data_IF_246724664964
#
_entry.id   IF_246724664964
#
_cell.length_a   1.000
_cell.length_b   1.000
_cell.length_c   1.000
_cell.angle_alpha   90.00
_cell.angle_beta   90.00
_cell.angle_gamma   90.00
#
_symmetry.space_group_name_H-M   'P 1'
#
loop_
_entity.id
_entity.type
_entity.pdbx_description
1 polymer ?
#
# COMPACT_ATOMS: atom_id res chain seq x y z
N UNK A 1 16.34 -22.83 10.01
CA UNK A 1 15.62 -22.89 11.24
C UNK A 1 14.08 -22.37 11.17
N UNK A 2 13.64 -22.24 12.04
CA UNK A 2 11.65 -22.16 11.66
C UNK A 2 12.40 -20.60 12.42
N UNK A 3 11.23 -19.87 12.20
CA UNK A 3 11.15 -18.40 12.72
C UNK A 3 9.82 -18.29 14.06
N UNK A 4 10.58 -17.59 14.95
CA UNK A 4 9.46 -17.78 16.25
C UNK A 4 8.05 -16.73 15.53
N UNK A 5 7.06 -16.69 16.40
CA UNK A 5 6.20 -16.43 16.01
C UNK A 5 5.96 -14.38 16.55
N UNK A 6 6.39 -13.54 15.38
CA UNK A 6 6.32 -12.18 15.60
C UNK A 6 7.95 -12.15 15.19
N UNK A 7 9.02 -13.19 14.87
CA UNK A 7 10.34 -12.61 13.84
C UNK A 7 9.97 -12.39 12.62
N UNK A 8 11.00 -11.16 12.41
CA UNK A 8 10.93 -10.71 10.92
C UNK A 8 12.36 -11.17 10.64
N UNK A 9 12.07 -11.91 9.27
CA UNK A 9 12.54 -12.83 8.14
C UNK A 9 12.80 -11.65 6.91
N UNK A 10 14.54 -11.62 6.58
CA UNK A 10 14.23 -11.13 5.18
C UNK A 10 14.75 -12.52 4.38
N UNK A 11 14.12 -12.37 2.75
CA UNK A 11 13.97 -13.37 1.89
C UNK A 11 14.98 -12.70 1.03
N UNK A 12 16.59 -13.07 0.38
CA UNK A 12 16.94 -11.80 -0.44
C UNK A 12 16.88 -13.24 -2.06
N UNK A 13 16.22 -12.86 -2.97
CA UNK A 13 16.29 -13.47 -4.40
C UNK A 13 17.44 -13.42 -5.78
N UNK A 14 18.30 -13.95 -5.69
CA UNK A 14 19.13 -13.57 -6.82
C UNK A 14 18.57 -14.30 -8.20
N UNK A 15 18.17 -13.50 -9.21
CA UNK A 15 18.19 -14.04 -10.57
C UNK A 15 19.69 -13.86 -11.11
N UNK A 16 20.30 -14.44 -11.68
CA UNK A 16 20.79 -14.81 -12.55
C UNK A 16 20.94 -15.16 -13.94
N UNK A 17 20.93 -14.13 -15.31
CA UNK A 17 20.40 -14.33 -16.26
C UNK A 17 21.64 -14.73 -16.90
N UNK A 18 21.44 -16.06 -17.90
CA UNK A 18 22.72 -16.52 -19.20
C UNK A 18 22.97 -16.04 -19.84
N UNK A 19 21.35 -15.66 -20.34
CA UNK A 19 21.12 -15.25 -22.12
C UNK A 19 20.42 -13.70 -21.78
N UNK A 20 20.36 -12.95 -22.86
CA UNK A 20 19.53 -11.80 -23.54
C UNK A 20 19.91 -10.81 -23.82
N UNK A 21 18.89 -10.37 -24.51
CA UNK A 21 17.97 -9.45 -23.84
C UNK A 21 16.42 -10.38 -24.20
N UNK A 22 15.62 -10.19 -22.58
CA UNK A 22 14.45 -10.81 -22.76
C UNK A 22 13.72 -10.06 -21.14
N UNK A 23 12.26 -10.22 -21.42
CA UNK A 23 11.67 -10.21 -20.08
C UNK A 23 11.30 -11.22 -19.62
N UNK A 24 11.21 -10.66 -18.20
CA UNK A 24 10.99 -12.38 -17.11
C UNK A 24 10.13 -11.97 -15.84
N UNK A 25 9.32 -13.13 -15.96
CA UNK A 25 7.92 -13.24 -14.55
C UNK A 25 8.67 -14.60 -14.28
N UNK A 26 9.05 -14.78 -12.93
CA UNK A 26 9.41 -15.55 -11.91
C UNK A 26 8.54 -15.53 -10.84
N UNK A 27 7.99 -16.57 -10.30
CA UNK A 27 7.28 -16.68 -9.21
C UNK A 27 8.31 -17.70 -8.00
N UNK A 28 8.37 -17.50 -7.18
CA UNK A 28 8.64 -17.88 -5.49
C UNK A 28 7.95 -18.20 -4.82
N UNK A 29 7.53 -19.35 -4.17
CA UNK A 29 7.06 -19.60 -3.51
C UNK A 29 7.17 -20.04 -1.92
N UNK A 30 6.68 -19.11 -1.16
CA UNK A 30 7.30 -19.45 0.19
C UNK A 30 5.91 -20.24 0.96
N UNK A 31 6.47 -21.16 1.75
CA UNK A 31 5.84 -21.96 1.79
C UNK A 31 6.16 -21.51 3.84
N UNK A 32 4.86 -22.08 4.86
CA UNK A 32 4.63 -21.26 6.30
C UNK A 32 4.32 -22.97 6.74
N UNK A 33 4.64 -23.34 7.51
CA UNK A 33 3.84 -24.54 8.56
C UNK A 33 2.43 -23.89 9.43
N UNK A 34 1.48 -25.26 8.55
CA UNK A 34 0.14 -25.06 8.98
C UNK A 34 -0.58 -24.10 7.89
N UNK A 35 0.26 -23.73 7.15
CA UNK A 35 -0.67 -23.12 5.77
C UNK A 35 -0.61 -24.13 4.78
N UNK A 36 -1.61 -24.54 4.09
CA UNK A 36 -1.92 -25.66 2.42
C UNK A 36 -1.66 -24.90 1.84
N UNK A 37 -1.39 -23.59 1.36
CA UNK A 37 -1.08 -22.75 0.27
C UNK A 37 -0.16 -22.01 0.24
N UNK A 38 1.15 -21.99 -0.44
CA UNK A 38 2.19 -21.39 0.07
C UNK A 38 1.99 -19.67 -0.94
N UNK A 39 2.83 -18.47 0.23
CA UNK A 39 2.66 -17.26 -0.29
C UNK A 39 3.46 -17.08 -1.86
N UNK A 40 2.50 -16.75 -2.91
CA UNK A 40 3.59 -16.83 -4.29
C UNK A 40 4.06 -15.16 -4.35
N UNK A 41 5.66 -15.06 -4.34
CA UNK A 41 6.25 -13.86 -4.58
C UNK A 41 6.35 -13.83 -6.25
N UNK A 42 6.22 -12.23 -7.07
CA UNK A 42 6.57 -12.71 -8.47
C UNK A 42 7.24 -11.66 -8.47
N UNK A 43 8.88 -12.14 -9.12
CA UNK A 43 9.93 -11.13 -9.84
C UNK A 43 9.49 -11.13 -11.21
N UNK A 44 9.28 -9.50 -11.42
CA UNK A 44 9.27 -9.33 -13.08
C UNK A 44 10.38 -8.58 -13.43
N UNK A 45 10.86 -8.60 -14.29
CA UNK A 45 12.11 -7.32 -14.97
C UNK A 45 12.47 -7.62 -16.67
N UNK A 46 12.97 -7.07 -17.48
CA UNK A 46 13.81 -7.03 -18.27
C UNK A 46 15.28 -6.56 -18.38
N UNK A 47 15.61 -7.83 -19.23
CA UNK A 47 17.46 -8.13 -19.33
C UNK A 47 17.96 -7.78 -20.67
N UNK A 48 18.51 -6.38 -19.86
CA UNK A 48 18.98 -5.87 -21.79
C UNK A 48 20.62 -6.35 -21.93
N UNK A 49 20.92 -6.23 -23.26
CA UNK A 49 22.29 -6.47 -23.10
C UNK A 49 23.40 -5.84 -22.56
N UNK A 50 23.18 -4.47 -22.23
CA UNK A 50 23.81 -3.70 -21.80
C UNK A 50 23.20 -3.00 -20.49
N UNK A 51 23.61 -2.35 -19.85
CA UNK A 51 23.48 -1.80 -18.58
C UNK A 51 22.72 -0.41 -19.37
N UNK A 52 21.43 -0.03 -18.89
CA UNK A 52 20.09 1.01 -19.36
C UNK A 52 21.01 2.39 -18.22
N UNK A 53 21.49 3.80 -19.34
CA UNK A 53 22.09 4.75 -18.68
C UNK A 53 21.27 5.24 -17.09
N UNK A 54 21.99 5.91 -16.49
CA UNK A 54 20.67 5.97 -14.94
C UNK A 54 19.80 7.25 -15.52
N UNK A 55 19.58 8.17 -16.06
CA UNK A 55 18.45 8.49 -16.62
C UNK A 55 17.09 7.80 -16.97
N UNK A 56 17.95 6.88 -17.94
CA UNK A 56 16.78 5.75 -18.43
C UNK A 56 16.28 4.95 -17.40
N UNK A 57 17.16 4.38 -16.33
CA UNK A 57 17.07 3.33 -15.20
C UNK A 57 15.92 4.60 -13.88
N UNK A 58 16.32 5.60 -13.80
CA UNK A 58 15.81 6.19 -12.68
C UNK A 58 15.04 7.50 -13.40
N UNK A 59 13.67 7.31 -14.33
CA UNK A 59 12.59 7.80 -15.12
C UNK A 59 12.23 9.04 -14.41
N UNK A 60 12.35 8.97 -13.00
CA UNK A 60 11.34 10.26 -12.20
C UNK A 60 12.40 11.32 -11.99
N UNK A 61 12.58 12.66 -12.68
CA UNK A 61 14.00 13.35 -12.19
C UNK A 61 13.35 14.86 -11.99
N UNK A 62 14.72 14.79 -10.64
CA UNK A 62 14.67 15.94 -9.84
C UNK A 62 15.70 16.52 -9.97
N UNK A 63 15.72 17.86 -11.18
CA UNK A 63 16.88 18.13 -12.00
C UNK A 63 17.70 16.80 -12.57
N UNK A 64 19.17 16.82 -12.10
CA UNK A 64 19.72 15.91 -12.45
C UNK A 64 20.12 14.81 -11.22
N UNK A 65 18.95 14.26 -10.42
CA UNK A 65 18.72 13.91 -9.38
C UNK A 65 17.87 12.46 -10.15
N UNK A 66 17.54 11.12 -10.17
CA UNK A 66 16.49 10.38 -10.73
C UNK A 66 16.18 9.43 -9.71
N UNK A 67 15.07 9.19 -9.44
CA UNK A 67 13.72 8.03 -8.93
C UNK A 67 13.42 6.85 -9.55
N UNK A 68 13.29 5.67 -9.29
CA UNK A 68 12.57 5.26 -10.13
C UNK A 68 11.22 4.85 -10.47
N UNK A 69 10.59 5.73 -9.06
CA UNK A 69 9.18 5.74 -9.29
C UNK A 69 8.30 7.02 -8.34
N UNK A 70 7.69 7.75 -8.91
CA UNK A 70 6.83 9.45 -8.52
C UNK A 70 6.27 8.70 -7.49
N UNK A 71 5.83 7.67 -6.81
CA UNK A 71 5.36 6.94 -5.48
C UNK A 71 5.97 6.38 -4.64
N UNK A 72 6.76 6.51 -3.81
CA UNK A 72 7.78 5.29 -2.88
C UNK A 72 6.79 4.87 -1.67
N UNK A 73 6.75 3.37 -1.99
CA UNK A 73 5.55 2.49 -1.36
C UNK A 73 6.98 2.35 0.21
N UNK A 74 6.47 3.10 1.45
CA UNK A 74 7.28 2.71 2.73
C UNK A 74 6.85 1.54 3.34
N UNK A 75 5.53 1.19 3.12
CA UNK A 75 4.82 -0.25 3.29
C UNK A 75 3.61 -0.41 4.50
N UNK A 76 3.23 -1.06 5.20
CA UNK A 76 2.55 -1.36 6.02
C UNK A 76 2.84 -0.63 7.55
N UNK A 77 2.23 0.06 8.23
CA UNK A 77 2.42 0.41 9.48
C UNK A 77 1.71 0.37 10.57
N UNK A 78 1.87 -0.37 11.69
CA UNK A 78 1.54 -0.71 12.68
C UNK A 78 0.91 0.25 13.94
N UNK A 79 -0.41 1.12 14.24
CA UNK A 79 -0.77 2.06 14.80
C UNK A 79 0.85 1.37 16.39
N UNK A 80 1.38 2.80 16.96
CA UNK A 80 2.42 3.27 17.64
C UNK A 80 3.89 2.98 17.27
N UNK A 81 3.94 2.61 15.99
CA UNK A 81 5.18 2.06 15.39
C UNK A 81 5.71 3.04 14.21
N UNK A 82 6.74 2.96 13.70
CA UNK A 82 7.24 3.41 12.61
C UNK A 82 7.55 2.22 11.37
N UNK A 83 7.22 2.83 10.10
CA UNK A 83 7.78 2.04 8.91
C UNK A 83 9.26 2.58 8.61
N UNK A 84 9.81 1.90 8.01
CA UNK A 84 11.17 2.81 7.23
C UNK A 84 11.45 1.98 5.70
N UNK A 85 11.41 1.90 5.04
CA UNK A 85 12.15 2.06 3.43
C UNK A 85 13.34 2.45 2.97
N UNK A 86 14.33 1.87 2.54
CA UNK A 86 14.87 1.92 1.84
C UNK A 86 14.81 2.72 -0.10
N UNK A 87 15.24 4.13 -0.39
CA UNK A 87 15.13 4.72 -1.71
C UNK A 87 16.61 4.85 -2.26
N UNK A 88 16.71 4.39 -3.60
CA UNK A 88 17.90 4.56 -4.50
C UNK A 88 18.03 5.88 -5.00
N UNK A 89 18.18 7.00 -5.03
CA UNK A 89 18.34 8.13 -5.85
C UNK A 89 19.76 7.97 -7.00
N UNK A 90 20.02 8.23 -7.79
CA UNK A 90 20.67 8.22 -9.04
C UNK A 90 21.56 9.96 -9.64
N UNK A 91 22.59 10.27 -9.10
CA UNK A 91 22.74 10.95 -10.35
C UNK A 91 23.61 10.58 -11.10
N UNK A 92 23.04 11.33 -12.59
CA UNK A 92 23.22 11.12 -13.63
C UNK A 92 23.65 12.20 -14.17
N UNK A 93 24.12 13.37 -13.52
CA UNK A 93 25.43 14.41 -13.99
C UNK A 93 27.06 13.55 -14.67
N UNK A 94 27.63 15.02 -14.55
CA UNK A 94 28.80 14.70 -14.50
C UNK A 94 29.65 15.57 -13.43
N UNK A 95 29.13 15.42 -12.42
CA UNK A 95 30.14 16.07 -11.06
C UNK A 95 29.01 15.62 -9.60
N UNK A 96 29.91 15.36 -8.91
CA UNK A 96 28.72 15.42 -8.04
C UNK A 96 27.84 16.78 -6.86
N UNK A 97 26.89 15.62 -6.71
CA UNK A 97 25.52 16.35 -6.21
C UNK A 97 25.16 16.12 -4.85
N UNK A 98 24.59 17.79 -4.20
CA UNK A 98 24.17 16.74 -2.30
C UNK A 98 22.67 17.05 -2.58
N UNK A 99 22.03 16.12 -1.77
CA UNK A 99 20.77 16.52 -1.85
C UNK A 99 20.23 16.00 -0.01
N UNK A 100 19.07 16.88 0.27
CA UNK A 100 18.71 17.13 1.22
C UNK A 100 17.27 17.15 0.64
N UNK A 101 16.27 17.58 2.18
CA UNK A 101 15.07 17.36 1.85
C UNK A 101 14.26 18.48 2.68
N UNK A 102 13.27 18.75 2.21
CA UNK A 102 12.60 20.23 2.91
C UNK A 102 10.91 20.20 2.62
N UNK A 103 9.67 20.53 3.58
CA UNK A 103 8.27 21.05 3.69
C UNK A 103 7.66 19.33 4.19
N UNK A 104 8.75 18.46 4.60
CA UNK A 104 8.23 17.18 4.83
C UNK A 104 6.77 17.01 6.04
N UNK A 105 5.73 16.49 5.24
CA UNK A 105 4.68 16.26 6.25
C UNK A 105 5.33 15.16 7.42
N UNK A 106 4.60 15.69 8.53
CA UNK A 106 4.85 15.51 10.32
C UNK A 106 5.81 14.17 10.61
N UNK A 107 4.90 13.38 9.61
CA UNK A 107 5.30 11.87 10.27
C UNK A 107 5.89 11.65 9.65
N UNK A 108 6.45 12.33 8.42
CA UNK A 108 7.81 11.49 7.44
C UNK A 108 9.22 12.32 7.87
N UNK A 109 9.93 11.42 7.83
CA UNK A 109 11.64 11.24 8.14
C UNK A 109 12.63 10.97 7.10
N UNK A 110 13.19 11.74 6.24
CA UNK A 110 14.28 11.37 5.29
C UNK A 110 15.58 11.42 5.86
N UNK A 111 16.47 10.46 5.85
CA UNK A 111 17.67 10.61 6.33
C UNK A 111 18.10 11.32 5.04
N UNK A 112 19.03 12.35 5.07
CA UNK A 112 19.68 12.82 4.00
C UNK A 112 20.95 11.79 3.53
N UNK A 113 21.24 12.23 2.16
CA UNK A 113 22.62 11.39 1.96
C UNK A 113 23.87 12.15 2.75
N UNK A 114 24.59 11.45 3.33
CA UNK A 114 25.62 11.69 4.46
C UNK A 114 26.77 12.50 3.46
N UNK A 115 27.00 12.07 2.31
CA UNK A 115 28.36 12.46 1.31
C UNK A 115 27.34 13.16 0.22
N UNK A 116 27.72 13.77 -0.35
CA UNK A 116 27.64 13.85 -1.94
C UNK A 116 27.62 12.44 -2.79
N UNK A 117 26.59 12.72 -3.57
CA UNK A 117 26.13 11.17 -4.46
C UNK A 117 27.25 11.88 -6.10
N UNK A 118 28.10 11.25 -5.98
CA UNK A 118 29.23 11.51 -6.66
C UNK A 118 28.16 11.30 -8.44
N UNK A 119 29.53 11.77 -9.77
CA UNK A 119 29.14 11.34 -10.81
C UNK A 119 28.64 9.87 -11.60
N UNK A 120 27.34 10.40 -12.12
CA UNK A 120 27.03 8.40 -12.49
C UNK A 120 26.64 7.69 -11.37
N UNK A 121 26.36 7.75 -10.26
CA UNK A 121 26.29 7.35 -9.28
C UNK A 121 25.39 7.08 -8.21
N UNK A 122 25.00 5.83 -7.49
CA UNK A 122 23.48 5.93 -6.97
C UNK A 122 24.05 6.19 -5.19
N UNK A 123 23.15 6.34 -4.50
CA UNK A 123 23.14 6.73 -3.05
C UNK A 123 21.79 6.19 -2.62
N UNK A 124 21.80 5.58 -1.28
CA UNK A 124 20.42 4.99 -0.90
C UNK A 124 20.34 5.95 0.17
N UNK A 125 18.82 6.35 0.51
CA UNK A 125 17.91 7.31 1.75
C UNK A 125 17.29 6.33 2.41
N UNK A 126 17.08 6.27 3.93
CA UNK A 126 16.36 5.82 4.58
C UNK A 126 15.17 6.96 4.83
N UNK A 127 14.09 6.25 4.77
CA UNK A 127 12.88 6.77 4.83
C UNK A 127 12.10 6.14 5.60
N UNK A 128 11.65 6.98 6.58
CA UNK A 128 10.90 6.82 7.63
C UNK A 128 9.44 7.83 8.37
N UNK A 129 8.27 6.42 8.12
CA UNK A 129 6.71 6.85 8.11
C UNK A 129 6.80 6.81 10.25
N UNK A 130 6.06 7.60 10.75
CA UNK A 130 5.86 7.03 12.25
C UNK A 130 4.17 7.40 12.22
N UNK A 131 3.69 6.70 12.39
CA UNK A 131 1.95 6.15 12.71
C UNK A 131 1.50 7.07 13.76
N UNK A 132 0.09 7.85 13.02
CA UNK A 132 -0.60 8.98 13.55
C UNK A 132 -2.03 8.15 13.83
N UNK A 133 -2.18 8.27 15.42
CA UNK A 133 -3.58 8.08 15.71
C UNK A 133 -5.05 8.62 14.78
N UNK A 134 -4.96 9.60 14.39
CA UNK A 134 -5.97 10.08 13.59
C UNK A 134 -5.87 9.54 11.71
N UNK A 135 -4.53 8.63 11.69
CA UNK A 135 -4.18 8.36 10.32
C UNK A 135 -4.64 6.85 9.66
N UNK A 136 -5.95 6.22 9.44
CA UNK A 136 -5.31 4.82 9.09
C UNK A 136 -5.71 4.61 7.17
N UNK A 137 -5.66 3.35 7.28
CA UNK A 137 -5.32 2.83 5.84
C UNK A 137 -4.30 3.61 5.24
N UNK A 138 -4.79 4.12 3.97
CA UNK A 138 -3.22 4.25 3.21
C UNK A 138 -3.00 5.70 3.07
N UNK A 139 -2.49 6.14 3.40
CA UNK A 139 -1.82 7.60 3.59
C UNK A 139 -1.03 8.29 2.43
N UNK A 140 -1.01 9.50 2.02
CA UNK A 140 0.36 9.69 1.30
C UNK A 140 0.99 11.20 2.00
N UNK A 141 2.26 11.42 1.90
CA UNK A 141 3.15 11.57 2.30
C UNK A 141 4.28 12.40 1.49
N UNK A 142 4.49 13.71 1.77
CA UNK A 142 5.21 14.39 0.70
C UNK A 142 6.43 15.06 1.61
N UNK A 143 7.72 14.86 1.19
CA UNK A 143 8.88 15.71 0.64
C UNK A 143 9.22 16.40 -0.50
N UNK A 144 9.95 17.71 -0.11
CA UNK A 144 10.55 18.24 -1.81
C UNK A 144 12.06 18.42 -1.38
N UNK A 145 12.47 17.71 -2.61
CA UNK A 145 13.94 17.47 -2.74
C UNK A 145 15.13 18.84 -2.58
N UNK A 146 15.76 19.00 -2.21
CA UNK A 146 16.85 20.28 -2.45
C UNK A 146 18.36 19.88 -3.17
N UNK A 147 18.50 20.19 -4.01
CA UNK A 147 19.87 19.51 -4.88
C UNK A 147 20.58 20.77 -5.30
N UNK A 148 21.87 20.53 -4.44
CA UNK A 148 22.80 21.37 -4.63
C UNK A 148 22.44 22.50 -4.17
N UNK A 149 21.61 23.04 -2.29
CA UNK A 149 21.11 23.89 -2.19
C UNK A 149 19.53 24.57 -3.19
N UNK A 150 19.48 24.02 -4.08
CA UNK A 150 18.06 24.46 -4.53
C UNK A 150 17.11 23.71 -4.25
N UNK A 151 16.30 23.97 -3.96
CA UNK A 151 14.93 23.56 -4.38
C UNK A 151 14.20 22.91 -5.20
N UNK A 152 13.90 21.98 -5.49
CA UNK A 152 12.85 21.41 -6.51
C UNK A 152 11.61 21.90 -6.87
N UNK A 153 11.49 21.66 -8.12
CA UNK A 153 9.88 22.53 -8.16
C UNK A 153 8.56 21.68 -8.49
N UNK A 154 8.97 20.11 -8.12
CA UNK A 154 7.80 19.20 -7.08
C UNK A 154 8.60 18.51 -6.05
N UNK A 155 7.32 17.82 -5.55
CA UNK A 155 7.69 16.73 -4.40
C UNK A 155 7.64 15.69 -4.62
N UNK A 156 7.95 14.73 -3.39
CA UNK A 156 8.50 13.16 -3.87
C UNK A 156 7.20 12.70 -2.94
N UNK A 157 6.52 11.95 -3.60
CA UNK A 157 4.93 11.54 -2.67
C UNK A 157 5.26 9.99 -2.63
N UNK A 158 5.37 10.00 -0.77
CA UNK A 158 5.47 8.88 -0.40
C UNK A 158 4.08 8.06 0.10
N UNK A 159 3.95 6.59 0.21
CA UNK A 159 2.49 6.04 0.50
C UNK A 159 2.92 5.05 1.74
N UNK A 160 2.29 4.82 2.83
CA UNK A 160 1.96 4.06 4.08
C UNK A 160 0.55 3.00 4.13
N UNK A 161 0.40 2.35 4.48
CA UNK A 161 -0.90 1.51 4.93
C UNK A 161 -1.12 1.22 6.40
N UNK A 162 -1.61 2.26 7.37
CA UNK A 162 -2.12 2.21 8.43
C UNK A 162 -3.07 1.23 8.98
N UNK A 163 -2.58 0.61 10.21
CA UNK A 163 -3.67 -0.44 10.18
C UNK A 163 -3.54 -0.73 12.26
N UNK A 164 -4.16 -1.39 12.41
CA UNK A 164 -4.28 -1.70 14.19
C UNK A 164 -2.92 -2.57 14.54
N UNK A 165 -2.67 -2.40 15.61
CA UNK A 165 -1.14 -3.20 16.40
C UNK A 165 -1.52 -4.11 17.55
N UNK A 166 -1.89 -5.22 16.86
CA UNK A 166 -2.50 -6.33 17.96
C UNK A 166 -0.92 -6.95 18.94
N UNK A 167 0.11 -6.28 18.72
CA UNK A 167 1.62 -6.93 19.54
C UNK A 167 1.36 -6.84 20.54
N UNK A 168 0.61 -6.47 21.73
CA UNK A 168 0.47 -5.84 22.92
C UNK A 168 -1.01 -6.48 23.18
N UNK A 169 -1.91 -6.87 22.79
CA UNK A 169 -2.95 -7.44 23.50
C UNK A 169 -2.83 -8.95 23.69
N UNK A 170 -3.42 -9.20 25.29
CA UNK A 170 -3.57 -10.15 25.64
C UNK A 170 -3.97 -11.19 25.00
N UNK A 171 -3.80 -12.76 25.42
CA UNK A 171 -4.39 -13.69 25.49
C UNK A 171 -6.05 -13.66 25.26
N UNK A 172 -6.21 -12.88 26.86
CA UNK A 172 -7.45 -12.49 27.00
C UNK A 172 -8.14 -11.84 26.01
N UNK A 173 -7.52 -10.64 25.98
CA UNK A 173 -8.08 -9.90 24.56
C UNK A 173 -8.48 -9.96 23.75
N UNK A 174 -7.60 -11.19 23.07
CA UNK A 174 -7.44 -11.73 21.24
C UNK A 174 -8.57 -12.57 21.97
N UNK A 175 -8.75 -13.46 22.83
CA UNK A 175 -9.91 -14.48 23.33
C UNK A 175 -11.65 -13.31 22.97
N UNK A 176 -11.81 -12.47 23.76
CA UNK A 176 -12.63 -11.75 23.88
C UNK A 176 -12.77 -10.43 22.69
N UNK A 177 -12.05 -10.33 21.81
CA UNK A 177 -12.10 -9.50 20.54
C UNK A 177 -13.58 -9.46 19.65
N UNK A 178 -13.37 -8.21 18.94
CA UNK A 178 -14.27 -8.63 17.90
C UNK A 178 -14.23 -9.47 16.96
N UNK A 179 -14.80 -10.01 16.11
CA UNK A 179 -14.90 -10.84 14.99
C UNK A 179 -15.87 -10.29 14.20
N UNK A 180 -15.44 -9.91 12.85
CA UNK A 180 -16.62 -9.43 11.92
C UNK A 180 -16.86 -10.81 11.24
N UNK A 181 -17.91 -10.53 10.72
CA UNK A 181 -18.72 -11.32 9.26
C UNK A 181 -19.40 -10.73 7.95
N UNK A 182 -18.73 -10.99 7.18
CA UNK A 182 -19.66 -10.36 6.07
C UNK A 182 -19.88 -11.34 4.74
N UNK A 183 -20.30 -10.48 3.62
CA UNK A 183 -20.27 -11.20 2.60
C UNK A 183 -19.38 -10.51 1.74
N UNK A 184 -18.06 -10.88 1.33
CA UNK A 184 -16.67 -10.45 0.43
C UNK A 184 -17.31 -9.36 -0.63
N UNK A 185 -18.17 -10.36 -1.54
CA UNK A 185 -18.77 -10.43 -2.90
C UNK A 185 -20.30 -9.80 -2.98
N UNK A 186 -20.29 -8.44 -3.54
CA UNK A 186 -21.74 -7.96 -3.99
C UNK A 186 -21.95 -8.86 -5.86
N UNK A 187 -23.11 -8.87 -5.80
CA UNK A 187 -23.33 -8.45 -7.72
C UNK A 187 -24.97 -7.83 -7.96
N UNK A 188 -24.85 -6.43 -8.39
CA UNK A 188 -26.42 -5.76 -7.97
C UNK A 188 -26.64 -5.80 -9.58
N UNK A 189 -27.77 -5.50 -9.10
CA UNK A 189 -28.44 -5.54 -10.57
C UNK A 189 -27.67 -5.23 -11.81
N UNK A 190 -27.50 -5.48 -12.95
CA UNK A 190 -26.83 -5.13 -14.24
C UNK A 190 -27.72 -3.91 -14.73
N UNK A 191 -27.12 -2.91 -14.83
CA UNK A 191 -27.22 -1.49 -15.28
C UNK A 191 -26.97 -1.13 -16.90
N UNK A 192 -27.39 0.33 -17.13
CA UNK A 192 -27.17 0.56 -18.84
C UNK A 192 -25.80 1.65 -17.82
N UNK A 193 -24.40 1.59 -19.15
CA UNK A 193 -23.64 2.76 -18.88
C UNK A 193 -24.12 4.10 -18.10
N UNK A 194 -23.45 4.30 -17.39
CA UNK A 194 -23.61 6.11 -17.06
C UNK A 194 -24.71 5.94 -15.94
N UNK A 195 -25.89 4.86 -16.01
CA UNK A 195 -26.42 4.69 -14.67
C UNK A 195 -25.75 4.75 -13.34
N UNK A 196 -26.56 4.92 -12.40
CA UNK A 196 -25.98 4.29 -10.86
C UNK A 196 -26.71 3.73 -10.42
N UNK A 197 -26.11 2.17 -9.64
CA UNK A 197 -26.25 1.33 -9.28
C UNK A 197 -26.09 1.47 -7.63
N UNK A 198 -27.32 1.21 -6.82
CA UNK A 198 -26.52 0.76 -5.60
C UNK A 198 -26.23 -0.66 -4.74
N UNK A 199 -25.08 -0.60 -4.16
CA UNK A 199 -24.24 -1.94 -3.25
C UNK A 199 -24.81 -1.68 -1.82
N UNK A 200 -25.13 -2.86 -1.06
CA UNK A 200 -25.22 -2.63 0.46
C UNK A 200 -24.45 -3.97 0.79
N UNK A 201 -23.52 -3.52 2.00
CA UNK A 201 -22.66 -4.82 2.50
C UNK A 201 -23.27 -5.12 3.84
N UNK A 202 -23.87 -5.92 4.56
CA UNK A 202 -23.75 -5.92 6.15
C UNK A 202 -22.45 -6.30 6.80
N UNK A 203 -22.25 -5.82 7.64
CA UNK A 203 -21.09 -6.48 8.55
C UNK A 203 -22.10 -6.53 9.65
N UNK A 204 -21.61 -7.58 10.53
CA UNK A 204 -22.40 -8.82 11.56
C UNK A 204 -20.86 -8.40 12.33
N UNK A 205 -21.08 -8.04 13.84
CA UNK A 205 -19.94 -7.97 14.82
C UNK A 205 -20.61 -9.85 15.67
N UNK A 206 -19.48 -11.18 15.54
CA UNK A 206 -20.07 -11.86 15.99
C UNK A 206 -19.16 -12.18 17.00
N UNK A 207 -17.98 -11.10 17.74
CA UNK A 207 -17.47 -11.24 18.56
C UNK A 207 -17.80 -10.54 20.10
N UNK A 208 -17.18 -10.58 21.08
CA UNK A 208 -17.37 -10.12 22.67
C UNK A 208 -17.23 -8.49 22.66
N UNK A 209 -16.52 -7.84 22.15
CA UNK A 209 -16.16 -7.05 21.99
C UNK A 209 -16.31 -5.89 21.18
N UNK A 210 -17.05 -4.66 21.29
CA UNK A 210 -17.14 -3.70 19.89
C UNK A 210 -16.20 -3.71 19.05
N UNK A 211 -16.94 -3.92 17.87
CA UNK A 211 -16.17 -4.01 16.57
C UNK A 211 -16.21 -2.71 15.90
N UNK A 212 -14.55 -1.81 16.38
CA UNK A 212 -14.89 -0.80 15.57
C UNK A 212 -14.48 -0.21 14.46
N UNK A 213 -14.70 0.30 13.37
CA UNK A 213 -14.48 0.72 12.20
C UNK A 213 -13.50 2.18 12.06
N UNK A 214 -12.17 1.86 11.77
CA UNK A 214 -11.01 2.81 12.14
C UNK A 214 -11.51 3.61 10.74
N UNK A 215 -11.70 3.51 9.40
CA UNK A 215 -11.71 3.64 8.00
C UNK A 215 -12.25 3.15 6.83
N UNK A 216 -13.12 3.47 6.30
CA UNK A 216 -13.53 2.74 4.86
C UNK A 216 -12.95 3.20 3.68
N UNK A 217 -12.48 3.00 3.02
CA UNK A 217 -11.38 3.62 2.02
C UNK A 217 -11.93 2.79 0.80
N UNK A 218 -12.08 3.49 -0.52
CA UNK A 218 -12.63 3.46 -1.14
C UNK A 218 -12.10 4.02 -2.15
N UNK A 219 -12.52 3.94 -4.24
CA UNK A 219 -12.45 4.44 -5.35
C UNK A 219 -13.30 5.80 -5.40
N UNK A 220 -13.02 7.20 -4.98
CA UNK A 220 -14.12 8.10 -4.84
C UNK A 220 -14.61 8.30 -6.20
N UNK A 221 -13.69 8.15 -7.14
CA UNK A 221 -14.11 8.37 -8.88
C UNK A 221 -15.16 7.42 -9.28
N UNK A 222 -15.32 6.47 -8.06
CA UNK A 222 -16.39 4.95 -8.63
C UNK A 222 -17.30 5.21 -7.59
N UNK A 223 -16.96 5.72 -6.73
CA UNK A 223 -17.92 5.10 -5.40
C UNK A 223 -18.38 6.94 -4.81
N UNK A 224 -19.55 6.79 -4.20
CA UNK A 224 -20.11 7.70 -3.35
C UNK A 224 -20.56 6.61 -1.94
N UNK A 225 -20.27 7.22 -0.85
CA UNK A 225 -20.67 6.64 0.26
C UNK A 225 -21.87 6.72 1.10
N UNK A 226 -22.84 6.31 1.00
CA UNK A 226 -24.37 6.41 1.53
C UNK A 226 -24.78 6.44 2.76
N UNK A 227 -24.08 5.39 3.35
CA UNK A 227 -24.22 4.64 5.28
C UNK A 227 -23.03 4.13 5.47
N UNK A 228 -22.41 4.33 6.50
CA UNK A 228 -21.60 3.65 7.59
C UNK A 228 -22.07 3.61 8.92
N UNK A 229 -20.73 2.97 9.47
CA UNK A 229 -20.65 2.98 10.77
C UNK A 229 -19.08 2.92 11.40
N UNK A 230 -18.99 3.57 12.37
CA UNK A 230 -18.22 3.34 13.04
C UNK A 230 -17.49 2.74 13.97
N UNK A 231 -18.82 1.96 14.65
CA UNK A 231 -18.66 1.14 15.77
C UNK A 231 -19.93 -0.08 15.72
N UNK A 232 -19.71 -0.88 16.20
CA UNK A 232 -20.83 -2.65 15.76
C UNK A 232 -20.66 -3.16 17.10
N UNK A 233 -21.77 -3.07 17.85
CA UNK A 233 -21.50 -3.71 19.13
C UNK A 233 -22.01 -5.39 18.96
N UNK A 234 -21.01 -6.12 19.98
CA UNK A 234 -21.61 -7.54 20.17
C UNK A 234 -22.67 -8.05 19.74
N UNK A 235 -22.82 -8.88 18.79
CA UNK A 235 -24.24 -9.40 18.31
C UNK A 235 -25.31 -8.55 17.40
N UNK A 236 -24.64 -7.20 17.12
CA UNK A 236 -25.41 -6.39 15.79
C UNK A 236 -24.29 -6.37 14.51
N UNK A 237 -25.56 -5.73 14.19
CA UNK A 237 -25.55 -5.37 12.75
C UNK A 237 -25.26 -3.97 11.84
N UNK A 238 -24.72 -3.79 10.73
CA UNK A 238 -24.47 -2.56 10.20
C UNK A 238 -24.17 -2.61 8.93
N UNK A 239 -24.65 -2.14 8.25
CA UNK A 239 -24.71 -1.73 6.75
C UNK A 239 -24.40 -0.53 5.98
N UNK A 240 -23.28 -1.19 5.22
CA UNK A 240 -22.54 -0.01 4.38
C UNK A 240 -22.75 -0.36 3.15
N UNK A 241 -23.71 1.35 2.73
CA UNK A 241 -24.51 1.81 1.75
C UNK A 241 -23.51 2.47 0.34
N UNK A 242 -23.00 1.91 -0.52
CA UNK A 242 -22.59 2.36 -1.29
C UNK A 242 -23.72 3.08 -3.04
N UNK A 243 -23.53 4.23 -3.55
CA UNK A 243 -23.92 4.58 -4.96
C UNK A 243 -22.62 3.83 -6.10
N UNK A 244 -22.69 3.38 -7.02
CA UNK A 244 -21.53 3.29 -7.99
C UNK A 244 -21.82 3.94 -9.29
N UNK A 245 -20.74 4.68 -9.33
CA UNK A 245 -20.71 5.40 -10.75
C UNK A 245 -20.00 4.49 -12.03
N UNK A 246 -20.86 4.66 -13.04
CA UNK A 246 -20.84 3.47 -14.19
C UNK A 246 -20.23 4.54 -15.23
N UNK A 247 -19.87 5.56 -15.54
CA UNK A 247 -19.99 6.01 -16.54
C UNK A 247 -18.11 5.29 -16.81
N UNK A 248 -16.85 5.50 -16.41
CA UNK A 248 -15.79 4.88 -16.37
C UNK A 248 -15.70 3.26 -16.92
N UNK A 249 -17.11 2.78 -16.76
CA UNK A 249 -17.30 0.69 -16.78
C UNK A 249 -17.64 0.60 -18.27
N UNK A 250 -17.44 -0.64 -18.28
CA UNK A 250 -17.33 -0.85 -19.95
C UNK A 250 -17.96 -2.27 -20.31
N UNK A 251 -18.91 -2.56 -20.84
CA UNK A 251 -19.56 -3.72 -20.98
C UNK A 251 -18.66 -4.96 -21.54
N UNK A 252 -18.39 -5.97 -21.52
CA UNK A 252 -17.59 -7.07 -21.21
C UNK A 252 -16.08 -7.33 -20.13
N UNK A 253 -16.01 -5.99 -19.56
CA UNK A 253 -15.03 -5.82 -18.39
C UNK A 253 -15.17 -6.30 -17.43
N UNK A 254 -13.90 -6.24 -16.49
CA UNK A 254 -13.85 -6.63 -15.03
C UNK A 254 -14.21 -4.82 -14.28
N UNK A 255 -15.58 -4.49 -13.87
CA UNK A 255 -15.63 -3.54 -13.66
C UNK A 255 -15.78 -3.88 -11.63
N UNK A 256 -14.78 -4.08 -10.71
CA UNK A 256 -15.20 -4.56 -9.72
C UNK A 256 -14.59 -3.15 -9.54
N UNK A 257 -15.24 -2.75 -7.93
CA UNK A 257 -15.28 -1.20 -7.25
C UNK A 257 -14.55 -2.43 -6.01
N UNK A 258 -13.44 -1.86 -5.32
CA UNK A 258 -13.00 -2.42 -3.72
C UNK A 258 -13.37 -1.59 -2.78
N UNK A 259 -13.98 -1.83 -1.55
CA UNK A 259 -13.92 -1.06 -0.69
C UNK A 259 -13.00 -1.68 0.98
N UNK A 260 -12.14 -1.16 1.45
CA UNK A 260 -11.89 -1.86 2.63
C UNK A 260 -11.86 -1.15 3.52
N UNK A 261 -12.35 -1.92 4.99
CA UNK A 261 -12.87 -1.24 6.05
C UNK A 261 -11.41 -1.71 7.04
N UNK A 262 -10.72 -0.70 7.58
CA UNK A 262 -9.61 -0.98 8.92
C UNK A 262 -10.42 -1.39 9.67
N UNK A 263 -9.97 -2.22 10.89
CA UNK A 263 -10.66 -2.60 12.13
C UNK A 263 -9.65 -3.00 12.99
N UNK A 264 -10.54 -3.56 14.23
CA UNK A 264 -10.39 -3.62 15.61
C UNK A 264 -10.21 -5.09 15.70
N UNK A 265 -10.84 -6.30 14.55
CA UNK A 265 -10.62 -7.46 14.58
C UNK A 265 -9.09 -7.88 13.95
N UNK A 266 -8.70 -8.53 14.93
CA UNK A 266 -7.48 -9.44 15.00
C UNK A 266 -7.50 -10.49 13.84
N UNK A 267 -8.74 -10.85 13.64
CA UNK A 267 -8.81 -11.64 12.34
C UNK A 267 -8.33 -10.97 11.19
N UNK A 268 -9.37 -10.40 11.20
CA UNK A 268 -9.83 -8.90 9.95
C UNK A 268 -9.65 -7.69 9.82
N UNK A 269 -7.98 -7.53 10.50
CA UNK A 269 -7.80 -6.10 10.59
C UNK A 269 -7.92 -4.97 8.98
N UNK A 270 -7.88 -5.58 7.94
CA UNK A 270 -8.70 -5.19 7.15
C UNK A 270 -9.30 -6.07 5.67
N UNK A 271 -11.11 -5.99 6.24
CA UNK A 271 -12.11 -6.29 5.33
C UNK A 271 -12.14 -5.74 4.14
N UNK A 272 -11.73 -6.81 3.26
CA UNK A 272 -12.06 -5.84 1.74
C UNK A 272 -13.15 -6.92 1.27
N UNK A 273 -14.33 -5.80 0.76
CA UNK A 273 -15.63 -5.75 0.35
C UNK A 273 -15.26 -5.60 -1.40
N UNK A 274 -15.80 -6.65 -2.33
CA UNK A 274 -16.05 -6.16 -3.86
C UNK A 274 -17.69 -5.83 -4.04
N UNK A 275 -17.15 -4.95 -4.97
CA UNK A 275 -18.46 -4.67 -5.88
C UNK A 275 -18.41 -5.24 -7.56
N UNK A 276 -18.94 -6.27 -8.05
CA UNK A 276 -18.60 -6.21 -9.32
C UNK A 276 -20.19 -6.07 -9.76
N UNK A 277 -19.93 -5.07 -11.07
CA UNK A 277 -21.03 -4.34 -11.94
C UNK A 277 -21.20 -4.74 -13.52
N UNK A 278 -22.28 -5.53 -13.46
CA UNK A 278 -22.50 -6.17 -15.11
C UNK A 278 -23.01 -4.82 -15.78
N UNK A 279 -22.44 -4.12 -16.91
CA UNK A 279 -22.98 -3.45 -18.26
C UNK A 279 -23.51 -3.81 -18.91
N UNK A 280 -24.86 -3.52 -19.03
CA UNK A 280 -25.55 -4.13 -20.28
C UNK A 280 -25.29 -3.90 -21.61
#
# INVERSE_FOLDING_TARGET
>A
MPFAPGEKAQIDITYTNEDGPYPFDKTVSVYFEGHKKPLNLHIRGDVHKEALPLEQTYPIHYGRIGLKKDVVKVGNLSQGEVASTEVTVANWSDKPMTLSWIDSTAELHIEPAHQAIEAGKTARVVVTVRSNRSKWGKNLYVSTPVIDGKKSGKCVTFTAITKENFSSWSVEMLKDAPVSKTRDVLLPSPVQKGERSEAEFEVENIGKTPLTIYKTEFDSDKLDLLKSASEIRPGDKAAFRFSVRTDSFQKDSDNTCVVTLYTNDPSHPLIHLYIEIIIL
#
